data_IF_045857522474
#
_entry.id   IF_045857522474
#
_cell.length_a   1.000
_cell.length_b   1.000
_cell.length_c   1.000
_cell.angle_alpha   90.00
_cell.angle_beta   90.00
_cell.angle_gamma   90.00
#
_symmetry.space_group_name_H-M   'P 1'
#
loop_
_entity.id
_entity.type
_entity.pdbx_description
1 polymer ?
#
# COMPACT_ATOMS: atom_id res chain seq x y z
N UNK A 1 -17.45 3.90 -2.89
CA UNK A 1 -15.60 3.53 -2.33
C UNK A 1 -16.29 2.02 -3.28
N UNK A 2 -14.53 1.38 -3.56
CA UNK A 2 -14.49 0.32 -4.51
C UNK A 2 -13.83 -0.53 -3.76
N UNK A 3 -14.09 -1.57 -4.28
CA UNK A 3 -13.43 -2.88 -3.88
C UNK A 3 -12.23 -3.31 -4.62
N UNK A 4 -11.29 -3.09 -3.73
CA UNK A 4 -9.88 -4.11 -4.64
C UNK A 4 -9.70 -5.69 -3.94
N UNK A 5 -9.46 -6.68 -4.84
CA UNK A 5 -9.44 -7.76 -4.56
C UNK A 5 -7.97 -8.29 -4.83
N UNK A 6 -7.51 -8.92 -3.75
CA UNK A 6 -5.96 -9.45 -3.52
C UNK A 6 -6.25 -10.86 -3.55
N UNK A 7 -6.38 -12.03 -5.17
CA UNK A 7 -6.30 -13.03 -5.22
C UNK A 7 -4.78 -13.89 -4.92
N UNK A 8 -4.82 -14.81 -3.94
CA UNK A 8 -3.44 -15.78 -3.47
C UNK A 8 -3.50 -16.93 -4.41
N UNK A 9 -2.57 -16.81 -5.09
CA UNK A 9 -2.20 -17.43 -5.87
C UNK A 9 -0.75 -18.82 -6.01
N UNK A 10 -0.86 -19.97 -6.90
CA UNK A 10 0.30 -20.58 -6.98
C UNK A 10 1.60 -20.13 -7.74
N UNK A 11 2.99 -19.91 -7.23
CA UNK A 11 4.03 -19.48 -8.29
C UNK A 11 4.63 -17.62 -7.60
N UNK A 12 4.76 -17.28 -8.23
CA UNK A 12 6.23 -16.37 -7.53
C UNK A 12 5.32 -14.90 -7.64
N UNK A 13 3.67 -14.89 -8.44
CA UNK A 13 2.85 -13.67 -8.36
C UNK A 13 1.58 -14.23 -7.93
N UNK A 14 0.69 -12.87 -6.91
CA UNK A 14 -0.59 -13.34 -6.35
C UNK A 14 -1.17 -11.86 -7.67
N UNK A 15 -2.33 -11.90 -7.27
CA UNK A 15 -2.96 -11.03 -8.18
C UNK A 15 -3.61 -9.81 -7.54
N UNK A 16 -3.79 -8.49 -8.10
CA UNK A 16 -4.95 -7.26 -7.47
C UNK A 16 -5.84 -7.43 -8.78
N UNK A 17 -7.13 -7.02 -8.16
CA UNK A 17 -8.29 -7.07 -9.21
C UNK A 17 -8.86 -5.72 -9.37
N UNK A 18 -9.05 -5.09 -10.02
CA UNK A 18 -9.99 -3.58 -9.55
C UNK A 18 -11.05 -3.56 -10.91
N UNK A 19 -11.74 -2.99 -10.56
CA UNK A 19 -13.20 -3.23 -11.80
C UNK A 19 -12.98 -1.77 -12.36
N UNK A 20 -12.74 -1.83 -13.69
CA UNK A 20 -12.70 -0.83 -14.46
C UNK A 20 -13.51 -0.99 -15.92
N UNK A 21 -14.25 0.15 -15.95
CA UNK A 21 -15.94 0.39 -17.14
C UNK A 21 -15.97 -1.68 -17.61
N UNK A 22 -16.57 -1.87 -16.15
CA UNK A 22 -17.51 -2.88 -16.30
C UNK A 22 -16.65 -4.01 -15.96
N UNK A 23 -15.60 -4.22 -16.06
CA UNK A 23 -14.49 -5.23 -16.23
C UNK A 23 -13.40 -5.30 -15.35
N UNK A 24 -13.43 -6.83 -14.87
CA UNK A 24 -11.94 -6.70 -13.79
C UNK A 24 -11.05 -6.71 -14.54
N UNK A 25 -9.64 -5.18 -14.26
CA UNK A 25 -8.61 -5.27 -14.63
C UNK A 25 -7.95 -6.55 -13.27
N UNK A 26 -7.05 -7.05 -14.10
CA UNK A 26 -6.33 -8.08 -13.04
C UNK A 26 -3.99 -7.23 -13.02
N UNK A 27 -3.78 -6.96 -12.48
CA UNK A 27 -2.51 -6.61 -11.62
C UNK A 27 -1.63 -7.84 -11.21
N UNK A 28 -0.42 -8.19 -11.56
CA UNK A 28 0.62 -9.04 -11.23
C UNK A 28 0.90 -8.41 -10.00
N UNK A 29 1.22 -8.87 -8.80
CA UNK A 29 1.66 -8.64 -7.45
C UNK A 29 3.45 -9.77 -7.04
N UNK A 30 3.89 -9.20 -7.27
CA UNK A 30 4.84 -10.05 -6.57
C UNK A 30 4.90 -10.14 -5.34
N UNK A 31 5.29 -12.11 -4.99
CA UNK A 31 4.91 -12.05 -3.74
C UNK A 31 5.81 -11.39 -2.29
N UNK A 32 5.66 -11.68 -1.49
CA UNK A 32 6.52 -10.87 -0.70
C UNK A 32 5.68 -10.74 0.97
N UNK A 33 6.17 -10.94 2.27
CA UNK A 33 5.77 -11.29 3.54
C UNK A 33 5.98 -9.66 3.71
N UNK A 34 5.31 -9.18 4.86
CA UNK A 34 3.85 -10.11 5.52
C UNK A 34 3.16 -9.48 4.71
N UNK A 35 2.82 -9.01 3.86
CA UNK A 35 2.31 -8.51 2.46
C UNK A 35 1.99 -8.37 1.53
N UNK A 36 1.18 -7.77 0.79
CA UNK A 36 1.88 -7.55 -0.76
C UNK A 36 2.00 -5.86 -0.74
N UNK A 37 3.11 -5.64 -1.70
CA UNK A 37 3.32 -4.36 -2.00
C UNK A 37 2.07 -3.61 -2.05
N UNK A 38 0.99 -3.41 -2.94
CA UNK A 38 -0.26 -2.73 -2.70
C UNK A 38 -1.17 -2.59 -1.26
N UNK A 39 -1.08 -3.96 -0.50
CA UNK A 39 -1.47 -3.64 0.67
C UNK A 39 -0.91 -2.74 1.79
N UNK A 40 0.43 -2.62 1.28
CA UNK A 40 0.73 -1.13 2.48
C UNK A 40 0.38 -0.37 1.85
N UNK A 41 -0.07 0.24 0.61
CA UNK A 41 -0.86 1.06 -0.09
C UNK A 41 -1.94 1.42 0.48
N UNK A 42 -2.38 0.01 0.47
CA UNK A 42 -4.16 0.48 1.35
C UNK A 42 -3.82 0.62 2.52
N UNK A 43 -3.63 0.35 3.75
CA UNK A 43 -2.60 1.07 5.12
C UNK A 43 -2.91 2.26 5.27
N UNK A 44 -1.27 2.66 4.36
CA UNK A 44 -1.06 4.22 4.34
C UNK A 44 -2.00 4.97 4.23
N UNK A 45 -2.31 4.74 2.75
CA UNK A 45 -3.58 5.48 2.15
C UNK A 45 -5.00 6.12 3.02
N UNK A 46 -5.26 4.39 3.52
CA UNK A 46 -6.46 4.68 4.44
C UNK A 46 -6.00 5.04 5.57
N UNK A 47 -5.17 4.89 6.43
CA UNK A 47 -5.10 5.74 7.46
C UNK A 47 -4.71 6.94 7.49
N UNK A 48 -4.23 7.54 6.43
CA UNK A 48 -3.99 9.12 6.04
C UNK A 48 -4.98 9.97 5.93
N UNK A 49 -6.03 8.93 5.11
CA UNK A 49 -7.00 9.44 4.37
C UNK A 49 -7.01 10.28 3.31
N UNK A 50 -5.62 9.89 2.57
CA UNK A 50 -5.17 10.48 1.33
C UNK A 50 -5.11 9.61 0.25
N UNK A 51 -5.18 10.08 -0.73
CA UNK A 51 -5.45 9.66 -2.50
C UNK A 51 -4.28 9.39 -3.08
N UNK A 52 -3.59 8.18 -2.30
CA UNK A 52 -2.47 7.90 -3.42
C UNK A 52 -2.20 6.88 -4.15
N UNK A 53 -1.65 6.01 -5.00
CA UNK A 53 -1.77 5.28 -6.12
C UNK A 53 -2.71 4.18 -6.21
N UNK A 54 -2.98 3.70 -4.89
CA UNK A 54 -4.30 2.43 -5.04
C UNK A 54 -5.28 2.97 -4.91
N UNK A 55 -5.52 4.24 -4.27
CA UNK A 55 -7.18 4.74 -4.58
C UNK A 55 -7.16 5.28 -5.96
N UNK A 56 -6.24 6.19 -6.48
CA UNK A 56 -6.63 6.24 -7.88
C UNK A 56 -6.49 5.09 -8.49
N UNK A 57 -6.30 4.20 -8.52
CA UNK A 57 -6.15 3.23 -9.54
C UNK A 57 -7.34 2.52 -9.18
N UNK A 58 -7.55 2.25 -7.99
CA UNK A 58 -9.15 1.43 -7.65
C UNK A 58 -10.34 2.50 -8.23
N UNK A 59 -9.74 4.17 -8.69
CA UNK A 59 -10.74 4.86 -8.88
C UNK A 59 -11.34 5.05 -10.62
N UNK A 60 -10.13 4.46 -11.28
CA UNK A 60 -10.12 4.07 -12.84
C UNK A 60 -9.27 5.00 -13.65
N UNK A 61 -8.35 6.19 -12.61
CA UNK A 61 -7.22 6.31 -13.17
C UNK A 61 -6.16 6.27 -13.65
N UNK A 62 -5.39 7.02 -14.47
CA UNK A 62 -4.13 5.87 -15.97
C UNK A 62 -4.70 4.89 -16.38
N UNK A 63 -3.41 4.92 -17.39
CA UNK A 63 -4.02 3.63 -18.93
C UNK A 63 -2.94 2.90 -18.65
N UNK A 64 -3.52 1.63 -17.91
CA UNK A 64 -2.40 0.70 -17.38
C UNK A 64 -2.03 0.52 -16.67
N UNK A 65 -0.16 0.81 -16.30
CA UNK A 65 0.53 0.70 -15.70
C UNK A 65 1.29 2.10 -15.40
N UNK A 66 0.32 3.04 -16.28
CA UNK A 66 0.53 4.61 -16.26
C UNK A 66 -0.16 5.49 -15.75
N UNK A 67 0.53 6.02 -14.67
CA UNK A 67 -0.27 7.20 -13.80
C UNK A 67 0.84 8.39 -13.64
N UNK A 68 -0.20 9.43 -13.72
CA UNK A 68 0.03 10.70 -14.36
C UNK A 68 0.71 11.32 -12.37
N UNK A 69 1.99 11.43 -12.59
CA UNK A 69 2.83 11.92 -10.85
C UNK A 69 1.87 12.98 -10.66
N UNK A 70 1.70 13.16 -9.39
CA UNK A 70 1.40 14.09 -8.38
C UNK A 70 1.70 13.76 -7.18
N UNK A 71 2.14 14.80 -6.58
CA UNK A 71 3.21 14.95 -5.48
C UNK A 71 3.08 14.39 -3.80
N UNK A 72 1.17 14.39 -3.81
CA UNK A 72 0.67 13.64 -2.44
C UNK A 72 1.02 12.01 -2.70
N UNK A 73 0.53 11.48 -4.22
CA UNK A 73 1.03 10.34 -4.35
C UNK A 73 2.60 10.05 -4.57
N UNK A 74 3.42 10.62 -4.59
CA UNK A 74 4.69 10.23 -4.78
C UNK A 74 5.27 10.62 -3.11
N UNK A 75 4.67 11.42 -2.29
CA UNK A 75 5.18 11.14 -0.87
C UNK A 75 4.31 10.05 -0.04
N UNK A 76 3.31 9.78 -0.98
CA UNK A 76 2.79 8.13 -0.01
C UNK A 76 3.35 7.39 -0.45
N UNK A 77 4.10 7.46 -2.05
CA UNK A 77 4.75 6.22 -2.21
C UNK A 77 6.47 5.81 -1.59
N UNK A 78 6.68 7.45 -0.68
CA UNK A 78 8.19 7.12 -0.33
C UNK A 78 7.34 6.89 1.04
N UNK A 79 6.44 6.93 1.89
CA UNK A 79 5.77 6.46 3.27
C UNK A 79 5.70 5.32 3.20
N UNK A 80 4.73 4.81 2.08
CA UNK A 80 4.89 2.93 1.86
C UNK A 80 6.31 2.11 1.58
N UNK A 81 7.40 2.59 1.16
CA UNK A 81 8.38 2.37 0.99
C UNK A 81 9.29 2.35 2.67
N UNK A 82 9.08 3.07 3.26
CA UNK A 82 9.29 3.41 4.46
C UNK A 82 8.97 2.04 5.31
N UNK A 83 7.33 2.14 5.42
CA UNK A 83 6.59 1.34 6.11
C UNK A 83 7.15 -0.34 5.71
N UNK A 84 7.22 -0.51 4.65
CA UNK A 84 8.01 -1.84 4.08
C UNK A 84 9.15 -1.46 5.33
N UNK A 85 10.33 -1.19 4.89
CA UNK A 85 11.57 -1.21 5.58
C UNK A 85 11.39 -1.26 6.76
N UNK A 86 10.28 -0.40 7.85
CA UNK A 86 9.87 -0.64 9.00
C UNK A 86 9.38 -1.87 9.21
N UNK A 87 8.61 -2.51 8.36
CA UNK A 87 7.71 -4.21 8.61
C UNK A 87 9.22 -5.09 9.05
N UNK A 88 10.21 -5.28 7.70
CA UNK A 88 11.39 -6.02 7.91
C UNK A 88 12.52 -5.55 9.18
N UNK A 89 12.79 -4.53 9.66
CA UNK A 89 13.85 -3.87 10.33
C UNK A 89 13.43 -4.09 11.70
N UNK A 90 12.54 -4.80 12.46
CA UNK A 90 11.97 -4.81 13.49
C UNK A 90 11.79 -3.42 14.27
N UNK A 91 10.52 -2.91 13.66
CA UNK A 91 9.77 -1.87 14.16
C UNK A 91 10.66 -0.48 14.96
N UNK A 92 11.41 0.13 14.49
CA UNK A 92 11.96 1.23 15.70
C UNK A 92 11.38 2.51 16.34
N UNK A 93 11.20 2.98 17.33
CA UNK A 93 10.68 4.46 17.85
C UNK A 93 9.86 4.80 16.74
N UNK A 94 8.49 5.21 16.39
CA UNK A 94 7.77 5.56 15.30
C UNK A 94 9.05 7.32 14.70
N UNK A 95 9.43 8.30 16.04
CA UNK A 95 10.26 9.00 15.37
C UNK A 95 11.00 8.71 14.79
N UNK A 96 11.53 7.27 14.84
CA UNK A 96 12.75 7.36 13.53
C UNK A 96 12.35 6.96 12.52
N UNK A 97 11.30 6.31 12.58
CA UNK A 97 10.48 5.94 10.88
C UNK A 97 10.15 7.21 10.38
N UNK A 98 9.66 8.71 11.15
CA UNK A 98 9.56 9.65 10.56
C UNK A 98 11.03 10.37 10.12
N UNK A 99 11.61 10.31 10.69
CA UNK A 99 12.71 10.89 10.43
C UNK A 99 13.58 10.27 9.08
N UNK A 100 13.30 8.99 8.82
CA UNK A 100 13.85 7.94 7.45
C UNK A 100 12.77 8.47 6.40
N UNK A 101 11.25 8.55 6.65
CA UNK A 101 10.63 9.18 5.98
C UNK A 101 10.78 10.43 5.01
N UNK A 102 11.20 11.45 6.17
CA UNK A 102 11.74 12.74 5.76
C UNK A 102 12.56 12.86 5.10
N UNK A 103 13.68 11.96 5.18
CA UNK A 103 15.41 11.55 5.22
C UNK A 103 15.22 10.96 3.57
N UNK A 104 13.73 10.28 3.01
CA UNK A 104 13.93 9.23 2.00
C UNK A 104 13.14 10.41 0.72
N UNK A 105 12.45 11.05 1.13
CA UNK A 105 11.79 12.52 0.59
C UNK A 105 12.61 13.25 0.24
N UNK A 106 13.28 13.84 0.74
CA UNK A 106 14.74 15.06 1.10
C UNK A 106 15.38 14.33 -0.63
N UNK A 107 16.16 12.96 -0.20
CA UNK A 107 16.75 12.91 -1.07
C UNK A 107 16.45 12.42 -2.80
N UNK A 108 15.03 12.13 -2.53
CA UNK A 108 14.45 11.79 -3.68
C UNK A 108 13.85 13.14 -4.45
N UNK A 109 13.30 14.52 -3.53
CA UNK A 109 12.74 15.20 -4.15
C UNK A 109 11.94 15.71 -3.88
N UNK A 110 10.97 14.73 -3.25
CA UNK A 110 9.62 14.62 -2.94
C UNK A 110 8.85 15.22 -1.57
N UNK A 111 8.26 16.22 -1.41
CA UNK A 111 7.59 17.41 -0.40
C UNK A 111 6.79 16.28 0.60
N UNK A 112 7.19 15.94 1.65
CA UNK A 112 6.61 15.15 2.29
C UNK A 112 4.92 15.67 3.16
N UNK A 113 4.41 14.86 3.50
CA UNK A 113 2.82 14.72 3.86
C UNK A 113 3.74 14.93 5.39
N UNK A 114 2.61 15.55 6.05
CA UNK A 114 2.89 15.65 7.31
C UNK A 114 2.10 14.50 8.34
N UNK A 115 3.16 13.88 8.98
CA UNK A 115 2.90 12.05 9.39
C UNK A 115 3.24 12.27 11.07
N UNK A 116 2.19 11.98 11.72
CA UNK A 116 2.54 12.06 13.17
C UNK A 116 3.00 10.54 13.46
N UNK A 117 3.37 10.59 15.35
CA UNK A 117 3.66 8.92 15.71
C UNK A 117 2.60 8.01 15.53
N UNK A 118 1.35 9.07 16.39
CA UNK A 118 -0.01 8.30 15.74
C UNK A 118 -0.04 7.43 14.78
N UNK A 119 0.07 8.07 13.53
CA UNK A 119 -0.24 7.47 12.32
C UNK A 119 0.63 6.66 12.38
N UNK A 120 1.89 6.71 12.29
CA UNK A 120 3.01 5.52 12.30
C UNK A 120 2.19 4.54 13.12
N UNK A 121 1.98 4.64 14.62
CA UNK A 121 1.38 3.54 14.87
C UNK A 121 -0.10 2.43 14.70
N UNK A 122 -0.66 3.47 14.16
CA UNK A 122 -2.28 3.22 13.37
C UNK A 122 -1.55 2.26 11.85
N UNK A 123 -1.09 2.53 11.52
CA UNK A 123 -0.60 2.40 10.13
C UNK A 123 -0.06 1.24 10.29
N UNK A 124 0.86 1.21 11.30
CA UNK A 124 1.37 -0.63 11.98
C UNK A 124 0.38 -1.88 12.38
N UNK A 125 -0.73 -1.47 13.26
CA UNK A 125 -1.91 -2.43 13.44
C UNK A 125 -2.59 -2.27 12.19
N UNK A 126 -2.31 -1.08 11.34
CA UNK A 126 -3.96 -2.07 9.98
C UNK A 126 -2.90 -3.12 9.27
N UNK A 127 -1.31 -2.49 9.05
CA UNK A 127 -0.33 -3.73 8.45
C UNK A 127 -0.72 -5.13 9.06
N UNK A 128 -0.65 -5.04 10.60
CA UNK A 128 -0.84 -6.49 11.02
C UNK A 128 -2.36 -7.13 11.08
N UNK A 129 -3.48 -6.01 11.00
CA UNK A 129 -4.59 -6.93 10.64
C UNK A 129 -4.34 -7.60 9.15
N UNK A 130 -3.97 -6.73 8.58
CA UNK A 130 -3.90 -7.29 7.04
C UNK A 130 -3.16 -8.82 6.89
N UNK A 131 -2.01 -8.33 7.41
CA UNK A 131 -1.24 -9.69 7.65
C UNK A 131 -1.79 -10.98 8.12
N UNK A 132 -2.68 -10.48 9.23
CA UNK A 132 -3.48 -11.78 9.98
C UNK A 132 -4.42 -11.89 8.70
N UNK A 133 -5.17 -11.49 8.36
CA UNK A 133 -6.24 -11.86 7.07
C UNK A 133 -5.40 -12.63 6.27
N UNK A 134 -4.42 -12.07 5.59
CA UNK A 134 -3.98 -12.43 4.37
C UNK A 134 -3.40 -14.08 4.47
N UNK A 135 -2.79 -14.09 5.74
CA UNK A 135 -2.33 -15.38 6.37
C UNK A 135 -3.55 -16.43 6.37
N UNK A 136 -4.44 -16.18 6.20
CA UNK A 136 -6.17 -16.85 6.49
C UNK A 136 -5.81 -17.51 5.20
N UNK A 137 -5.44 -16.44 3.76
CA UNK A 137 -6.87 -16.78 2.36
C UNK A 137 -5.43 -17.96 2.18
N UNK A 138 -5.99 -19.00 1.96
CA UNK A 138 -5.86 -20.25 0.69
C UNK A 138 -5.12 -19.80 -0.45
N UNK A 139 -4.18 -20.60 -1.04
CA UNK A 139 -4.06 -20.65 -2.85
C UNK A 139 -5.64 -20.80 -3.57
N UNK A 140 -5.89 -19.93 -4.38
CA UNK A 140 -6.66 -19.57 -4.84
C UNK A 140 -7.99 -18.76 -3.96
N UNK A 141 -7.60 -18.50 -3.09
CA UNK A 141 -8.59 -17.68 -1.72
C UNK A 141 -8.72 -16.47 -2.44
N UNK A 142 -9.29 -15.06 -1.77
CA UNK A 142 -9.39 -14.13 -1.62
C UNK A 142 -9.76 -13.24 -0.54
N UNK A 143 -8.68 -12.02 -0.46
CA UNK A 143 -9.15 -10.91 0.11
C UNK A 143 -9.80 -9.46 0.02
N UNK A 144 -10.60 -9.14 0.57
CA UNK A 144 -11.42 -8.00 -0.48
C UNK A 144 -11.19 -6.57 0.62
N UNK A 145 -10.78 -5.38 0.76
CA UNK A 145 -10.54 -4.74 0.70
C UNK A 145 -11.65 -3.61 -0.02
N UNK A 146 -11.66 -2.37 0.79
CA UNK A 146 -12.43 -1.27 0.13
C UNK A 146 -11.80 0.22 0.31
N UNK A 147 -11.53 1.07 -1.14
CA UNK A 147 -11.25 2.12 -1.00
C UNK A 147 -11.75 3.00 -1.22
#
# INVERSE_FOLDING_TARGET
MADVIFEKRSGKYDAMLVLRDGAWLETPCPKQAPILHDMFHHAVETILGRRGFLHRHAAGEGEGFRMTPEAVSEALERLVETMQADSWSGRPDPAEVIDLYLATCAVRGDAPIPVTADDIVAIRVAIDDLAARWAQVPVGGRLVVSV
#
